data_IF_624328105529
#
_entry.id   IF_624328105529
#
_cell.length_a   1.000
_cell.length_b   1.000
_cell.length_c   1.000
_cell.angle_alpha   90.00
_cell.angle_beta   90.00
_cell.angle_gamma   90.00
#
_symmetry.space_group_name_H-M   'P 1'
#
loop_
_entity.id
_entity.type
_entity.pdbx_description
1 polymer ?
#
# COMPACT_ATOMS: atom_id res chain seq x y z
N UNK A 1 14.02 17.51 28.02
CA UNK A 1 13.18 16.55 27.97
C UNK A 1 13.55 15.74 26.82
N UNK A 2 13.94 14.49 26.89
CA UNK A 2 14.09 14.12 25.77
C UNK A 2 13.06 13.51 25.17
N UNK A 3 13.29 13.94 23.62
CA UNK A 3 11.53 13.53 22.58
C UNK A 3 11.54 11.85 22.88
N UNK A 4 9.94 11.49 23.50
CA UNK A 4 9.62 10.29 23.33
C UNK A 4 9.56 10.14 22.20
N UNK A 5 9.98 8.31 21.83
CA UNK A 5 9.87 8.27 20.56
C UNK A 5 9.05 7.97 20.06
N UNK A 6 8.42 8.48 18.62
CA UNK A 6 7.03 8.30 17.78
C UNK A 6 7.04 7.27 17.61
N UNK A 7 7.81 6.50 17.14
CA UNK A 7 7.57 5.25 16.26
C UNK A 7 6.68 4.44 17.17
N UNK A 8 6.54 4.26 18.38
CA UNK A 8 5.64 3.16 18.67
C UNK A 8 4.29 3.72 18.55
N UNK A 9 3.84 5.01 18.20
CA UNK A 9 2.22 5.34 18.17
C UNK A 9 2.31 5.43 16.45
N UNK A 10 3.23 5.39 15.55
CA UNK A 10 3.59 5.18 14.17
C UNK A 10 3.69 3.93 13.82
N UNK A 11 3.40 2.42 14.71
CA UNK A 11 2.98 1.52 14.38
C UNK A 11 2.16 0.94 15.07
N UNK A 12 1.94 1.41 15.96
CA UNK A 12 0.30 1.48 16.54
C UNK A 12 -0.88 1.63 15.61
N UNK A 13 -0.43 3.11 14.77
CA UNK A 13 -1.17 3.66 14.00
C UNK A 13 -1.68 2.54 12.27
N UNK A 14 -0.47 2.48 12.05
CA UNK A 14 -0.12 0.93 10.80
C UNK A 14 -0.60 0.34 11.48
N UNK A 15 -0.77 -0.85 12.23
CA UNK A 15 -1.48 -1.82 12.90
C UNK A 15 -3.49 -1.51 12.69
N UNK A 16 -3.35 -0.56 13.47
CA UNK A 16 -4.57 -0.33 12.77
C UNK A 16 -5.47 0.34 12.08
N UNK A 17 -4.51 0.37 11.08
CA UNK A 17 -4.76 1.05 9.36
C UNK A 17 -5.31 -0.27 9.11
N UNK A 18 -3.95 -1.64 9.31
CA UNK A 18 -4.21 -3.10 8.69
C UNK A 18 -5.77 -3.60 8.90
N UNK A 19 -5.69 -3.43 10.58
CA UNK A 19 -7.19 -4.01 10.76
C UNK A 19 -8.11 -3.53 10.44
N UNK A 20 -8.50 -2.48 10.58
CA UNK A 20 -9.22 -1.27 9.56
C UNK A 20 -9.78 -2.05 8.15
N UNK A 21 -8.47 -1.51 7.74
CA UNK A 21 -8.79 -1.79 5.57
C UNK A 21 -8.99 -4.05 5.95
N UNK A 22 -8.64 -4.66 6.60
CA UNK A 22 -9.10 -6.09 6.75
C UNK A 22 -10.50 -6.49 6.67
N UNK A 23 -11.02 -4.98 8.15
CA UNK A 23 -12.49 -5.35 8.56
C UNK A 23 -13.51 -4.60 7.72
N UNK A 24 -12.73 -3.74 6.94
CA UNK A 24 -13.98 -3.60 5.88
C UNK A 24 -13.92 -3.84 4.88
N UNK A 25 -12.70 -4.87 4.30
CA UNK A 25 -13.17 -5.94 3.13
C UNK A 25 -13.86 -7.12 3.66
N UNK A 26 -14.07 -7.45 5.07
CA UNK A 26 -15.11 -8.22 5.50
C UNK A 26 -16.45 -7.95 5.39
N UNK A 27 -16.82 -6.71 6.17
CA UNK A 27 -17.76 -6.21 6.25
C UNK A 27 -18.44 -6.05 4.89
N UNK A 28 -17.58 -5.34 3.86
CA UNK A 28 -18.33 -5.02 2.41
C UNK A 28 -18.27 -5.88 1.51
N UNK A 29 -17.99 -7.32 1.86
CA UNK A 29 -17.45 -8.24 0.90
C UNK A 29 -18.51 -9.93 1.01
N UNK A 30 -18.48 -9.63 2.99
CA UNK A 30 -19.15 -11.07 3.31
C UNK A 30 -20.86 -10.94 3.09
N UNK A 31 -21.04 -12.14 2.44
CA UNK A 31 -22.52 -12.08 2.18
C UNK A 31 -23.36 -12.46 3.29
N UNK A 32 -22.02 -13.24 4.44
CA UNK A 32 -22.73 -13.74 5.89
C UNK A 32 -23.51 -12.61 6.72
N UNK A 33 -23.54 -11.02 6.07
CA UNK A 33 -23.71 -9.86 6.93
C UNK A 33 -22.94 -9.85 8.47
N UNK A 34 -21.59 -9.54 8.73
CA UNK A 34 -20.84 -9.72 9.83
C UNK A 34 -21.21 -8.43 10.43
N UNK A 35 -21.53 -8.53 11.90
CA UNK A 35 -21.90 -8.06 12.62
C UNK A 35 -20.02 -7.22 12.76
N UNK A 36 -20.36 -5.72 13.50
CA UNK A 36 -18.84 -4.77 13.61
C UNK A 36 -17.75 -5.43 14.12
N UNK A 37 -18.44 -6.27 15.53
CA UNK A 37 -17.20 -7.12 15.90
C UNK A 37 -16.91 -8.54 15.21
N UNK A 38 -17.48 -9.01 14.62
CA UNK A 38 -17.26 -10.42 13.51
C UNK A 38 -16.16 -9.37 12.84
N UNK A 39 -16.56 -8.43 11.75
CA UNK A 39 -15.44 -8.20 10.83
C UNK A 39 -14.22 -7.44 11.94
N UNK A 40 -14.08 -6.91 13.00
CA UNK A 40 -13.06 -6.59 13.44
C UNK A 40 -12.29 -7.46 13.86
N UNK A 41 -13.26 -8.86 14.08
CA UNK A 41 -12.19 -10.09 14.87
C UNK A 41 -11.47 -10.37 13.66
N UNK A 42 -12.54 -10.25 12.36
CA UNK A 42 -11.65 -11.20 11.09
C UNK A 42 -10.31 -10.14 10.79
N UNK A 43 -10.62 -8.93 10.69
CA UNK A 43 -9.25 -8.05 10.60
C UNK A 43 -8.06 -8.45 11.58
N UNK A 44 -8.14 -8.69 12.76
CA UNK A 44 -7.50 -8.56 13.33
C UNK A 44 -6.83 -10.16 13.91
N UNK A 45 -7.86 -11.05 13.06
CA UNK A 45 -7.40 -12.28 13.16
C UNK A 45 -6.34 -12.45 11.63
N UNK A 46 -6.46 -11.81 10.70
CA UNK A 46 -5.74 -11.67 9.41
C UNK A 46 -4.76 -10.95 9.28
N UNK A 47 -4.23 -9.91 10.47
CA UNK A 47 -3.32 -9.00 10.73
C UNK A 47 -1.80 -9.83 10.68
N UNK A 48 -1.72 -10.81 11.28
CA UNK A 48 -0.84 -11.92 11.48
C UNK A 48 0.08 -12.05 10.11
N UNK A 49 -0.70 -12.99 9.24
CA UNK A 49 -0.68 -13.26 8.13
C UNK A 49 -0.69 -11.86 7.25
N UNK A 50 -1.06 -11.27 7.20
CA UNK A 50 -1.12 -9.72 6.71
C UNK A 50 0.91 -9.30 6.74
N UNK A 51 1.03 -9.26 7.83
CA UNK A 51 2.13 -8.87 7.80
C UNK A 51 3.33 -9.31 7.68
N UNK A 52 3.15 -10.81 7.41
CA UNK A 52 3.93 -11.78 7.39
C UNK A 52 4.02 -12.11 5.93
N UNK A 53 2.90 -11.52 4.77
CA UNK A 53 2.74 -11.97 3.70
C UNK A 53 3.90 -10.45 2.78
N UNK A 54 3.47 -9.40 3.89
CA UNK A 54 3.91 -7.91 3.67
C UNK A 54 5.51 -7.83 3.65
N UNK A 55 5.92 -8.51 4.95
CA UNK A 55 7.47 -8.91 4.95
C UNK A 55 8.52 -9.79 3.71
N UNK A 56 7.51 -10.67 3.69
CA UNK A 56 7.99 -11.81 2.37
C UNK A 56 8.20 -10.97 1.14
N UNK A 57 7.08 -10.17 1.20
CA UNK A 57 6.67 -9.38 -0.54
C UNK A 57 8.09 -8.40 -1.02
N UNK A 58 8.15 -7.76 1.11
CA UNK A 58 9.17 -6.48 0.73
C UNK A 58 10.55 -7.52 0.46
N UNK A 59 10.90 -8.21 1.04
CA UNK A 59 11.75 -8.28 1.01
C UNK A 59 12.66 -9.18 -0.44
N UNK A 60 11.56 -10.24 -0.83
CA UNK A 60 11.71 -10.92 -1.96
C UNK A 60 11.69 -9.72 -3.05
N UNK A 61 11.07 -8.89 -2.76
CA UNK A 61 10.55 -7.64 -3.75
C UNK A 61 12.06 -6.83 -4.01
N UNK A 62 12.72 -6.57 -2.98
CA UNK A 62 13.80 -5.61 -2.39
C UNK A 62 14.75 -6.50 -3.38
N UNK A 63 15.01 -7.68 -2.61
CA UNK A 63 16.27 -8.73 -3.23
C UNK A 63 16.31 -8.57 -4.81
N UNK A 64 15.00 -8.99 -6.04
CA UNK A 64 14.89 -9.14 -7.07
C UNK A 64 14.57 -8.15 -7.86
N UNK A 65 14.58 -6.89 -7.47
CA UNK A 65 14.69 -5.90 -8.11
C UNK A 65 15.86 -4.90 -7.56
N UNK A 66 16.46 -4.78 -6.76
CA UNK A 66 17.89 -4.35 -5.80
C UNK A 66 18.96 -4.96 -6.14
N UNK A 67 19.02 -6.39 -6.94
CA UNK A 67 19.89 -7.13 -7.68
C UNK A 67 20.33 -5.87 -8.84
N UNK A 68 19.53 -6.66 -9.58
CA UNK A 68 19.62 -5.79 -11.05
C UNK A 68 19.80 -4.62 -10.68
N UNK A 69 19.94 -3.80 -10.49
CA UNK A 69 19.72 -2.62 -9.77
C UNK A 69 21.41 -2.49 -9.53
N UNK A 70 22.01 -3.40 -8.26
CA UNK A 70 23.24 -2.84 -7.57
C UNK A 70 24.16 -3.46 -8.71
N UNK A 71 23.90 -4.24 -9.69
CA UNK A 71 24.65 -4.56 -10.67
C UNK A 71 25.24 -3.16 -11.66
N UNK A 72 23.57 -3.05 -12.39
CA UNK A 72 24.09 -1.89 -13.34
C UNK A 72 24.65 -0.57 -12.51
N UNK A 73 24.68 -0.10 -11.21
CA UNK A 73 25.26 0.83 -10.60
C UNK A 73 26.93 0.56 -10.75
N UNK A 74 26.85 -0.82 -10.52
CA UNK A 74 28.56 -0.77 -9.76
C UNK A 74 29.21 -0.96 -11.16
N UNK A 75 28.28 -0.10 -12.20
CA UNK A 75 29.37 -0.30 -13.45
C UNK A 75 29.93 1.43 -13.70
N UNK A 76 29.54 2.06 -12.45
CA UNK A 76 30.42 3.23 -12.21
C UNK A 76 29.47 4.35 -13.50
N UNK A 77 28.38 4.24 -14.81
CA UNK A 77 28.39 5.31 -14.85
C UNK A 77 27.08 5.92 -15.06
N UNK A 78 26.89 7.19 -15.08
CA UNK A 78 25.23 7.62 -14.71
C UNK A 78 24.14 6.90 -15.53
N UNK A 79 24.18 6.51 -16.90
CA UNK A 79 23.99 5.72 -17.54
C UNK A 79 23.57 4.63 -17.49
N UNK A 80 24.42 3.13 -16.91
CA UNK A 80 24.01 2.10 -16.13
C UNK A 80 23.00 2.11 -14.40
N UNK A 81 23.38 3.51 -14.18
CA UNK A 81 22.91 3.70 -12.91
C UNK A 81 21.35 3.69 -13.36
N UNK A 82 20.58 4.89 -13.88
CA UNK A 82 19.33 5.49 -14.89
C UNK A 82 18.97 3.99 -15.43
N UNK A 83 19.33 3.11 -15.96
CA UNK A 83 18.94 1.72 -16.42
C UNK A 83 18.65 0.97 -15.22
N UNK A 84 19.71 0.86 -14.39
CA UNK A 84 19.01 -0.43 -13.44
C UNK A 84 18.00 0.99 -12.36
N UNK A 85 17.55 1.43 -12.28
CA UNK A 85 16.74 2.67 -11.77
C UNK A 85 15.16 2.07 -12.52
N UNK A 86 15.41 2.06 -13.90
CA UNK A 86 14.26 1.90 -15.03
C UNK A 86 13.85 0.45 -14.36
N UNK A 87 14.74 -0.56 -14.53
CA UNK A 87 14.59 -1.92 -14.08
C UNK A 87 13.90 -2.33 -12.89
N UNK A 88 14.32 -1.90 -11.98
CA UNK A 88 14.26 -1.39 -10.49
C UNK A 88 12.33 -1.31 -10.53
N UNK A 89 12.14 -0.46 -11.10
CA UNK A 89 10.80 0.72 -10.86
C UNK A 89 10.06 -0.46 -11.79
N UNK A 90 10.37 -0.77 -13.10
CA UNK A 90 9.15 -1.71 -13.83
C UNK A 90 9.16 -3.47 -12.59
N UNK A 91 9.90 -3.78 -12.01
CA UNK A 91 9.92 -4.99 -11.50
C UNK A 91 8.80 -4.86 -10.79
N UNK A 92 9.49 -3.69 -9.58
CA UNK A 92 8.46 -3.06 -8.35
C UNK A 92 6.61 -2.93 -8.89
N UNK A 93 6.75 -2.09 -9.79
CA UNK A 93 5.56 -2.07 -10.71
C UNK A 93 4.65 -3.43 -10.97
N UNK A 94 5.08 -4.64 -11.25
CA UNK A 94 4.99 -5.73 -11.48
C UNK A 94 4.57 -6.37 -9.98
N UNK A 95 5.63 -6.38 -9.50
CA UNK A 95 5.05 -7.13 -8.03
C UNK A 95 4.26 -6.49 -7.17
N UNK A 96 3.85 -5.30 -7.15
CA UNK A 96 2.63 -4.73 -6.67
C UNK A 96 1.33 -4.94 -7.39
N UNK A 97 1.84 -5.13 -8.47
CA UNK A 97 0.32 -5.20 -9.34
C UNK A 97 -0.09 -6.82 -9.18
N UNK A 98 0.95 -7.85 -8.68
CA UNK A 98 0.84 -8.94 -8.63
C UNK A 98 0.07 -9.23 -7.12
N UNK A 99 0.56 -8.64 -6.23
CA UNK A 99 0.42 -8.87 -4.86
C UNK A 99 -0.32 -7.69 -4.19
N UNK A 100 -1.32 -7.01 -5.13
CA UNK A 100 -2.40 -6.20 -4.44
C UNK A 100 -3.90 -6.94 -3.94
N UNK A 101 -3.55 -7.79 -4.26
CA UNK A 101 -4.75 -9.15 -3.57
C UNK A 101 -4.78 -9.61 -2.62
N UNK A 102 -3.54 -9.49 -1.98
CA UNK A 102 -3.07 -10.34 -0.54
C UNK A 102 -4.34 -10.04 0.44
N UNK A 103 -4.38 -8.50 0.52
CA UNK A 103 -5.56 -8.19 1.63
C UNK A 103 -7.16 -9.01 1.07
N UNK A 104 -7.47 -9.12 0.46
CA UNK A 104 -8.57 -9.46 0.00
C UNK A 104 -8.91 -11.01 0.19
N UNK A 105 -7.40 -11.41 -0.25
CA UNK A 105 -7.24 -12.83 -0.07
C UNK A 105 -7.34 -13.46 1.26
N UNK A 106 -6.78 -12.46 2.14
CA UNK A 106 -6.91 -13.16 4.01
C UNK A 106 -7.89 -12.45 4.30
N UNK A 107 -8.83 -11.66 3.68
CA UNK A 107 -9.52 -11.17 4.59
C UNK A 107 -11.24 -12.05 3.97
N UNK A 108 -11.21 -11.72 3.05
CA UNK A 108 -12.28 -12.47 1.70
C UNK A 108 -12.40 -14.24 2.12
N UNK A 109 -11.03 -14.70 1.67
CA UNK A 109 -10.98 -15.93 1.19
C UNK A 109 -10.57 -16.81 2.46
N UNK A 110 -10.59 -16.10 3.84
CA UNK A 110 -9.68 -16.37 4.63
C UNK A 110 -8.43 -16.97 5.03
N UNK A 111 -7.85 -16.91 3.60
CA UNK A 111 -6.31 -17.41 3.40
C UNK A 111 -5.54 -17.37 4.74
N UNK A 112 -5.51 -17.91 5.72
CA UNK A 112 -4.44 -17.58 6.51
C UNK A 112 -2.65 -18.16 7.13
N UNK A 113 -2.43 -18.93 5.42
CA UNK A 113 -1.13 -18.71 5.28
C UNK A 113 -0.54 -17.21 4.28
N UNK A 114 0.44 -17.13 4.47
CA UNK A 114 1.03 -15.81 4.06
C UNK A 114 1.49 -16.40 2.53
N UNK A 115 1.75 -17.44 3.11
CA UNK A 115 2.46 -18.07 1.09
C UNK A 115 1.62 -18.45 -0.16
N UNK A 116 0.74 -19.20 0.63
CA UNK A 116 -0.98 -19.60 0.02
C UNK A 116 -1.00 -18.10 -0.47
N UNK A 117 -1.26 -17.47 0.54
CA UNK A 117 -2.53 -16.02 0.14
C UNK A 117 -1.45 -15.18 -0.87
N UNK A 118 -0.38 -15.04 -1.29
CA UNK A 118 0.84 -14.50 -1.71
C UNK A 118 0.72 -15.64 -3.26
N UNK A 119 0.57 -16.87 -3.50
CA UNK A 119 0.26 -17.74 -4.60
C UNK A 119 -0.91 -17.49 -5.33
N UNK A 120 -1.83 -17.36 -4.17
CA UNK A 120 -3.56 -16.95 -4.21
C UNK A 120 -3.54 -15.98 -4.93
N UNK A 121 -2.96 -14.74 -4.78
CA UNK A 121 -3.02 -12.93 -4.66
C UNK A 121 -2.38 -13.47 -6.89
N UNK A 122 -1.22 -13.76 -6.86
CA UNK A 122 -0.54 -14.11 -8.41
C UNK A 122 -1.05 -14.93 -8.95
N UNK A 123 -2.15 -15.84 -8.94
CA UNK A 123 -3.14 -16.11 -9.58
C UNK A 123 -3.98 -15.97 -10.14
N UNK A 124 -5.22 -14.87 -9.21
CA UNK A 124 -6.15 -13.98 -9.49
C UNK A 124 -5.55 -12.81 -10.66
N UNK A 125 -4.35 -12.33 -9.83
CA UNK A 125 -3.80 -11.40 -11.27
C UNK A 125 -3.00 -11.53 -12.54
N UNK A 126 -2.84 -13.16 -13.07
CA UNK A 126 -2.65 -13.15 -13.70
C UNK A 126 -4.04 -13.41 -14.89
N UNK A 127 -3.03 -13.54 -16.44
CA UNK A 127 -3.99 -12.68 -17.36
C UNK A 127 -4.56 -11.74 -17.23
N UNK A 128 -4.84 -10.88 -16.39
CA UNK A 128 -5.28 -9.22 -16.18
C UNK A 128 -4.34 -7.96 -15.86
N UNK A 129 -3.07 -8.38 -15.94
CA UNK A 129 -2.54 -7.65 -15.29
C UNK A 129 -2.26 -6.29 -15.66
N UNK A 130 -2.59 -6.01 -16.90
CA UNK A 130 -1.99 -4.74 -18.27
C UNK A 130 -3.55 -4.31 -17.36
N UNK A 131 -4.69 -5.12 -17.27
CA UNK A 131 -6.19 -3.81 -16.80
C UNK A 131 -5.90 -3.70 -15.51
N UNK A 132 -5.36 -4.40 -14.21
CA UNK A 132 -5.00 -3.82 -13.26
C UNK A 132 -4.34 -2.91 -13.08
N UNK A 133 -3.20 -2.69 -13.81
CA UNK A 133 -2.39 -1.75 -13.64
C UNK A 133 -2.72 -0.52 -14.36
N UNK A 134 -3.82 -0.28 -15.42
CA UNK A 134 -4.64 0.69 -16.34
C UNK A 134 -5.13 1.08 -14.51
N UNK A 135 -6.11 0.10 -14.30
CA UNK A 135 -6.78 0.44 -13.66
C UNK A 135 -6.77 1.27 -12.25
N UNK A 136 -4.89 0.67 -11.76
CA UNK A 136 -4.89 1.50 -10.33
C UNK A 136 -3.58 2.85 -11.09
N UNK A 137 -3.23 2.78 -12.43
CA UNK A 137 -2.95 4.51 -12.57
C UNK A 137 -4.15 5.24 -12.58
N UNK A 138 -5.25 4.89 -13.28
CA UNK A 138 -6.60 5.49 -13.09
C UNK A 138 -7.10 6.20 -12.18
N UNK A 139 -6.93 4.90 -10.97
CA UNK A 139 -7.27 5.33 -9.37
C UNK A 139 -6.48 6.13 -8.92
N UNK A 140 -4.88 6.26 -9.01
CA UNK A 140 -4.18 7.09 -8.48
C UNK A 140 -4.00 8.31 -9.13
N UNK A 141 -4.61 8.26 -10.46
CA UNK A 141 -4.87 9.55 -10.93
C UNK A 141 -5.77 10.33 -10.51
N UNK A 142 -6.83 10.29 -10.39
CA UNK A 142 -8.11 10.37 -9.77
C UNK A 142 -8.33 10.70 -8.53
N UNK A 143 -7.75 9.96 -7.52
CA UNK A 143 -7.11 10.30 -6.07
C UNK A 143 -6.30 11.45 -6.04
N UNK A 144 -5.23 11.66 -6.71
CA UNK A 144 -4.24 12.58 -7.07
C UNK A 144 -4.78 14.40 -7.53
N UNK A 145 -6.11 14.27 -7.85
CA UNK A 145 -6.22 14.92 -8.31
C UNK A 145 -7.54 15.91 -7.59
N UNK A 146 -8.24 14.65 -7.36
CA UNK A 146 -9.06 14.79 -5.68
C UNK A 146 -7.87 15.28 -4.83
N UNK A 147 -7.12 15.06 -4.28
CA UNK A 147 -6.48 15.18 -3.26
C UNK A 147 -5.77 17.26 -3.46
N UNK A 148 -5.35 17.04 -4.86
CA UNK A 148 -5.02 18.42 -5.33
C UNK A 148 -6.24 19.60 -5.01
N UNK A 149 -7.48 19.14 -5.44
CA UNK A 149 -8.35 19.99 -5.87
C UNK A 149 -9.24 20.30 -4.30
N UNK A 150 -8.84 19.25 -3.24
CA UNK A 150 -9.18 19.50 -1.84
C UNK A 150 -8.34 20.18 -1.25
N UNK A 151 -6.78 19.83 -1.34
CA UNK A 151 -5.59 20.72 -0.65
C UNK A 151 -5.90 22.38 -1.32
N UNK A 152 -5.94 22.79 -2.43
CA UNK A 152 -6.50 24.03 -2.94
C UNK A 152 -7.44 24.39 -2.17
N UNK A 153 -8.65 24.10 -2.62
CA UNK A 153 -9.97 24.83 -1.97
C UNK A 153 -9.72 24.80 -0.32
N UNK A 154 -9.44 23.81 0.51
CA UNK A 154 -9.30 24.19 1.68
C UNK A 154 -7.89 25.13 1.93
N UNK A 155 -6.37 24.97 0.67
CA UNK A 155 -5.92 26.11 1.44
C UNK A 155 -6.71 27.70 0.80
N UNK A 156 -7.52 28.03 -0.29
CA UNK A 156 -7.92 29.18 -0.64
C UNK A 156 -8.53 29.32 1.01
N UNK A 157 -9.77 28.55 1.16
CA UNK A 157 -10.67 29.31 2.19
C UNK A 157 -9.75 29.17 4.11
N UNK A 158 -8.80 28.82 3.81
CA UNK A 158 -8.09 29.01 5.22
C UNK A 158 -6.80 29.95 4.79
N UNK A 159 -6.65 30.55 3.84
CA UNK A 159 -5.76 31.83 3.53
C UNK A 159 -6.67 33.34 3.78
N UNK A 160 -7.83 33.35 3.53
CA UNK A 160 -8.85 34.31 4.09
C UNK A 160 -8.91 34.19 5.00
N UNK A 161 -8.47 33.70 6.05
CA UNK A 161 -8.71 33.69 7.96
C UNK A 161 -7.17 33.76 8.53
N UNK A 162 -6.13 34.03 7.88
CA UNK A 162 -5.22 34.76 7.82
C UNK A 162 -3.98 34.12 7.48
N UNK A 163 -3.02 34.12 7.20
CA UNK A 163 -1.19 34.10 6.76
C UNK A 163 -1.05 32.77 7.32
N UNK A 164 -1.45 32.52 8.92
CA UNK A 164 -0.40 31.58 10.05
C UNK A 164 -1.33 30.36 9.62
N UNK A 165 -2.90 30.76 9.50
CA UNK A 165 -4.17 30.05 9.34
C UNK A 165 -3.84 28.97 8.09
N UNK A 166 -3.15 29.77 6.87
CA UNK A 166 -3.23 28.97 5.58
C UNK A 166 -2.42 27.66 5.29
N UNK A 167 -0.92 28.23 6.87
CA UNK A 167 -0.15 27.30 6.64
C UNK A 167 -0.73 25.65 7.10
N UNK A 168 -1.93 25.15 7.58
CA UNK A 168 -2.63 24.69 8.69
C UNK A 168 -2.58 23.43 7.04
N UNK A 169 -3.73 24.21 5.81
CA UNK A 169 -3.99 24.13 5.01
C UNK A 169 -3.33 23.23 3.88
N UNK A 170 -1.49 23.83 3.90
CA UNK A 170 -0.81 23.39 3.22
C UNK A 170 -0.04 21.78 3.66
N UNK A 171 -0.26 21.79 5.25
CA UNK A 171 0.03 20.22 6.17
C UNK A 171 -0.12 19.39 5.70
N UNK A 172 -1.80 18.76 4.99
CA UNK A 172 -2.22 18.09 4.60
C UNK A 172 -2.84 17.39 2.82
#
# INVERSE_FOLDING_TARGET
>A
MPPCPLWPLVAAGTLLQFIGSLSLLALLTDRSRPTVREALMIGLSGLLPYLAALLLNAFGAGLLAGLPFAVLAALGSPAAAAAGLLVMVIILLYVMVKFILIAPVIAIEGTRNPITAMQRSWRLTKGNSFRIAVFVLLLFFTIGIIAALVTGIVGVVLSALGSQVATIGAAW
#
